data_IF_352082568610
#
_entry.id   IF_352082568610
#
_cell.length_a   1.000
_cell.length_b   1.000
_cell.length_c   1.000
_cell.angle_alpha   90.00
_cell.angle_beta   90.00
_cell.angle_gamma   90.00
#
_symmetry.space_group_name_H-M   'P 1'
#
loop_
_entity.id
_entity.type
_entity.pdbx_description
1 polymer ?
#
# COMPACT_ATOMS: atom_id res chain seq x y z
N UNK A 1 1.34 -28.51 3.44
CA UNK A 1 -0.32 -27.41 4.04
C UNK A 1 0.33 -26.41 3.44
N UNK A 2 0.38 -25.22 2.24
CA UNK A 2 0.72 -24.23 1.98
C UNK A 2 -0.75 -23.12 1.61
N UNK A 3 0.30 -22.24 3.56
CA UNK A 3 -1.13 -21.57 3.69
C UNK A 3 -0.69 -20.38 2.95
N UNK A 4 -1.92 -19.36 2.26
CA UNK A 4 -1.19 -18.08 1.80
C UNK A 4 -1.05 -17.31 2.61
N UNK A 5 -0.34 -16.06 2.32
CA UNK A 5 0.10 -15.19 2.95
C UNK A 5 -0.80 -15.11 4.52
N UNK A 6 -0.13 -14.67 5.66
CA UNK A 6 -1.10 -14.24 6.81
C UNK A 6 -1.41 -12.84 6.96
N UNK A 7 -0.68 -11.99 5.80
CA UNK A 7 -1.14 -10.53 5.78
C UNK A 7 -1.03 -10.17 4.75
N UNK A 8 -2.24 -9.16 4.10
CA UNK A 8 -2.35 -8.73 3.18
C UNK A 8 -2.34 -7.06 3.08
N UNK A 9 -1.56 -6.39 2.55
CA UNK A 9 -0.87 -4.94 2.36
C UNK A 9 -1.54 -4.08 0.79
N UNK A 10 -2.52 -3.44 1.26
CA UNK A 10 -2.66 -2.63 0.32
C UNK A 10 -1.82 -1.26 0.05
N UNK A 11 -1.45 -1.17 -1.05
CA UNK A 11 -0.43 0.07 -1.24
C UNK A 11 -0.86 1.71 -1.91
N UNK A 12 -1.29 3.07 -1.23
CA UNK A 12 -1.36 3.41 -2.35
C UNK A 12 -0.49 4.85 -2.26
N UNK A 13 -0.06 5.26 -3.67
CA UNK A 13 1.02 6.01 -4.03
C UNK A 13 0.29 7.53 -4.54
N UNK A 14 0.59 8.52 -4.28
CA UNK A 14 -0.27 9.87 -4.50
C UNK A 14 0.67 10.73 -5.50
N UNK A 15 0.94 9.90 -6.49
CA UNK A 15 1.71 10.66 -7.40
C UNK A 15 1.57 9.67 -8.78
N UNK A 16 1.18 10.43 -9.83
CA UNK A 16 1.18 9.82 -10.85
C UNK A 16 1.88 9.79 -12.25
N UNK A 17 2.81 10.60 -11.52
CA UNK A 17 4.63 11.39 -12.44
C UNK A 17 4.91 9.55 -12.38
N UNK A 18 5.70 9.17 -13.50
CA UNK A 18 6.47 7.92 -14.90
C UNK A 18 7.56 8.20 -13.39
N UNK A 19 8.53 8.50 -13.28
CA UNK A 19 9.42 9.30 -12.47
C UNK A 19 9.09 9.33 -11.08
N UNK A 20 8.41 8.82 -10.31
CA UNK A 20 8.18 9.09 -8.98
C UNK A 20 8.77 8.23 -8.18
N UNK A 21 9.43 8.73 -6.97
CA UNK A 21 10.20 8.10 -6.03
C UNK A 21 9.80 7.41 -4.98
N UNK A 22 8.48 8.07 -5.06
CA UNK A 22 7.27 6.94 -4.30
C UNK A 22 7.16 5.68 -4.72
N UNK A 23 7.00 5.88 -6.20
CA UNK A 23 6.69 4.69 -6.70
C UNK A 23 8.03 3.96 -7.07
N UNK A 24 9.02 4.03 -6.80
CA UNK A 24 10.32 3.46 -6.64
C UNK A 24 10.41 2.96 -5.36
N UNK A 25 10.01 3.54 -4.77
CA UNK A 25 10.47 2.91 -3.27
C UNK A 25 8.99 2.06 -2.55
N UNK A 26 7.81 2.20 -3.23
CA UNK A 26 6.80 1.48 -2.97
C UNK A 26 7.31 0.21 -4.17
N UNK A 27 7.82 -0.12 -5.03
CA UNK A 27 8.33 -1.15 -6.03
C UNK A 27 9.38 -1.86 -5.28
N UNK A 28 10.31 -1.38 -4.50
CA UNK A 28 11.41 -1.88 -3.37
C UNK A 28 10.88 -2.42 -2.30
N UNK A 29 10.27 -1.90 -1.72
CA UNK A 29 9.27 -2.40 -0.69
C UNK A 29 8.23 -3.83 -0.85
N UNK A 30 7.60 -3.95 -2.04
CA UNK A 30 7.55 -5.26 -2.27
C UNK A 30 8.44 -6.04 -2.98
N UNK A 31 9.55 -5.94 -3.51
CA UNK A 31 10.03 -6.80 -4.01
C UNK A 31 11.34 -7.47 -2.80
N UNK A 32 11.22 -6.54 -1.85
CA UNK A 32 11.85 -7.02 -0.60
C UNK A 32 10.54 -6.96 0.77
N UNK A 33 9.27 -7.70 0.36
CA UNK A 33 7.94 -8.31 1.11
C UNK A 33 8.57 -9.71 1.78
N UNK A 34 8.59 -9.99 2.89
CA UNK A 34 8.65 -11.16 3.80
C UNK A 34 7.85 -12.07 3.25
N UNK A 35 8.26 -13.25 2.66
CA UNK A 35 6.98 -14.78 2.01
C UNK A 35 5.90 -14.24 2.69
N UNK A 36 5.54 -14.39 4.32
CA UNK A 36 4.51 -14.11 4.55
C UNK A 36 3.28 -12.64 4.51
N UNK A 37 3.96 -11.80 3.63
CA UNK A 37 3.26 -10.65 3.64
C UNK A 37 3.23 -10.02 1.50
N UNK A 38 1.84 -10.50 1.84
CA UNK A 38 1.55 -9.91 0.03
C UNK A 38 1.57 -8.27 -0.05
N UNK A 39 2.26 -7.48 -0.83
CA UNK A 39 1.60 -5.92 -0.57
C UNK A 39 0.96 -6.21 -2.42
N UNK A 40 0.14 -5.23 -2.30
CA UNK A 40 -0.36 -4.77 -3.47
C UNK A 40 -0.52 -3.07 -3.75
N UNK A 41 0.12 -2.97 -4.68
CA UNK A 41 -0.09 -1.64 -5.37
C UNK A 41 -1.50 -1.16 -5.86
N UNK A 42 -2.32 -0.26 -4.97
CA UNK A 42 -3.16 0.15 -6.25
C UNK A 42 -2.83 1.16 -7.19
N UNK A 43 -2.63 1.14 -8.30
CA UNK A 43 -2.21 1.98 -9.74
C UNK A 43 -3.19 2.62 -10.14
N UNK A 44 -5.03 2.59 -9.97
CA UNK A 44 -5.82 3.21 -10.60
C UNK A 44 -6.08 4.33 -9.46
N UNK A 45 -5.15 4.57 -8.44
CA UNK A 45 -5.68 6.00 -7.26
C UNK A 45 -6.43 7.28 -7.99
N UNK A 46 -5.63 7.74 -8.98
CA UNK A 46 -5.99 8.65 -10.22
C UNK A 46 -7.16 8.93 -11.09
N UNK A 47 -7.87 7.64 -10.58
CA UNK A 47 -9.49 7.26 -11.59
C UNK A 47 -10.19 7.54 -10.96
N UNK A 48 -10.25 7.18 -9.38
CA UNK A 48 -11.27 7.64 -8.77
C UNK A 48 -12.02 8.88 -8.47
N UNK A 49 -13.16 8.63 -8.59
CA UNK A 49 -14.26 9.92 -8.80
C UNK A 49 -14.05 10.61 -7.35
N UNK A 50 -14.24 11.62 -7.38
CA UNK A 50 -14.45 12.64 -5.96
C UNK A 50 -15.58 12.15 -5.26
N UNK A 51 -15.25 11.74 -3.78
CA UNK A 51 -16.45 10.68 -2.93
C UNK A 51 -17.75 12.04 -3.20
N UNK A 52 -19.09 11.07 -4.03
CA UNK A 52 -20.18 11.91 -3.67
C UNK A 52 -21.22 10.61 -3.28
N UNK A 53 -21.95 10.73 -2.62
CA UNK A 53 -23.01 9.61 -1.97
C UNK A 53 -23.60 9.59 -2.55
N UNK A 54 -24.14 10.40 -3.71
CA UNK A 54 -25.41 10.60 -4.50
C UNK A 54 -25.09 9.15 -5.46
N UNK A 55 -23.95 8.87 -6.04
CA UNK A 55 -23.53 7.89 -7.08
C UNK A 55 -22.66 6.60 -6.21
N UNK A 56 -23.03 6.64 -5.02
CA UNK A 56 -22.53 5.99 -3.81
C UNK A 56 -23.56 4.26 -3.45
N UNK A 57 -23.56 3.69 -4.69
CA UNK A 57 -24.18 2.86 -4.84
C UNK A 57 -23.40 1.35 -5.25
N UNK A 58 -24.54 0.07 -5.48
CA UNK A 58 -23.74 -1.20 -6.28
C UNK A 58 -23.29 -0.90 -7.33
N UNK A 59 -23.90 0.03 -8.47
CA UNK A 59 -23.51 0.42 -9.34
C UNK A 59 -22.94 1.36 -9.88
N UNK A 60 -21.51 1.35 -8.59
CA UNK A 60 -20.57 2.54 -8.63
C UNK A 60 -19.30 2.68 -9.86
N UNK A 61 -18.87 3.30 -9.86
CA UNK A 61 -17.85 3.38 -10.99
C UNK A 61 -16.79 2.17 -11.18
N UNK A 62 -16.30 1.37 -12.12
CA UNK A 62 -15.50 0.39 -12.25
C UNK A 62 -14.31 0.83 -11.20
N UNK A 63 -13.25 1.81 -11.28
CA UNK A 63 -12.29 2.25 -11.06
C UNK A 63 -12.82 2.13 -8.70
N UNK A 64 -13.73 2.40 -8.85
CA UNK A 64 -14.42 2.38 -7.17
C UNK A 64 -14.60 0.96 -6.70
N UNK A 65 -15.23 0.27 -7.49
CA UNK A 65 -15.61 -1.27 -7.56
C UNK A 65 -14.28 -2.15 -7.18
N UNK A 66 -12.96 -1.86 -8.25
CA UNK A 66 -11.70 -2.11 -8.36
C UNK A 66 -11.02 -1.72 -6.99
N UNK A 67 -11.15 -0.35 -6.47
CA UNK A 67 -10.67 -0.01 -5.26
C UNK A 67 -11.12 -1.39 -3.98
N UNK A 68 -12.58 -1.46 -3.81
CA UNK A 68 -12.95 -1.80 -2.94
C UNK A 68 -12.80 -2.83 -3.02
N UNK A 69 -12.51 -4.00 -3.61
CA UNK A 69 -12.13 -4.97 -4.51
C UNK A 69 -10.39 -5.59 -3.59
N UNK A 70 -9.52 -4.53 -4.00
CA UNK A 70 -8.31 -4.72 -3.62
C UNK A 70 -8.37 -4.42 -2.12
N UNK A 71 -9.40 -3.16 -1.55
CA UNK A 71 -9.27 -3.23 0.11
C UNK A 71 -10.02 -3.92 0.83
N UNK A 72 -10.80 -5.58 0.12
CA UNK A 72 -12.13 -6.28 0.72
C UNK A 72 -11.30 -7.63 1.11
N UNK A 73 -9.90 -7.83 0.58
CA UNK A 73 -9.02 -8.96 0.38
C UNK A 73 -8.61 -9.57 1.54
N UNK A 74 -9.03 -9.52 3.04
CA UNK A 74 -8.84 -9.94 4.08
C UNK A 74 -9.49 -10.10 5.01
N UNK A 75 -10.51 -10.62 4.98
CA UNK A 75 -11.82 -10.84 6.27
C UNK A 75 -13.03 -9.76 6.54
N UNK A 76 -14.22 -9.45 5.94
CA UNK A 76 -15.31 -8.97 5.86
C UNK A 76 -15.40 -7.94 7.29
N UNK A 77 -15.35 -6.44 6.11
CA UNK A 77 -15.93 -5.47 6.66
C UNK A 77 -16.63 -4.87 6.27
N UNK A 78 -18.30 -5.02 6.58
CA UNK A 78 -19.19 -5.23 6.07
C UNK A 78 -19.59 -3.66 5.23
N UNK A 79 -18.91 -2.93 5.59
CA UNK A 79 -19.70 -1.36 5.22
C UNK A 79 -18.47 -0.20 4.97
N UNK A 80 -18.52 -0.05 3.68
CA UNK A 80 -17.58 0.42 3.22
C UNK A 80 -18.21 2.23 3.03
N UNK A 81 -18.75 2.24 4.73
CA UNK A 81 -18.45 3.80 4.92
C UNK A 81 -17.25 3.78 5.99
N UNK A 82 -16.21 4.28 5.65
CA UNK A 82 -14.87 3.64 5.92
C UNK A 82 -14.58 3.88 7.38
N UNK A 83 -15.26 2.90 8.20
CA UNK A 83 -15.29 2.77 9.59
C UNK A 83 -14.04 1.38 9.57
N UNK A 84 -12.41 2.09 10.19
CA UNK A 84 -12.04 0.87 10.85
C UNK A 84 -10.25 0.82 10.11
N UNK A 85 -9.98 2.04 9.18
CA UNK A 85 -8.39 2.24 9.27
C UNK A 85 -7.86 2.75 10.14
N UNK A 86 -6.91 1.53 10.80
CA UNK A 86 -5.77 1.65 11.80
C UNK A 86 -4.26 2.85 11.58
N UNK A 87 -4.68 3.89 11.93
CA UNK A 87 -3.45 5.17 11.99
C UNK A 87 -2.63 4.36 12.86
N UNK A 88 -1.13 3.91 12.32
CA UNK A 88 -0.27 3.21 12.82
C UNK A 88 1.06 4.52 12.56
N UNK A 89 1.21 5.15 13.43
CA UNK A 89 2.06 6.50 14.25
C UNK A 89 3.31 6.37 14.84
N UNK A 90 3.41 5.06 14.91
CA UNK A 90 4.69 4.21 16.02
C UNK A 90 5.73 4.01 14.47
N UNK A 91 5.70 3.80 12.98
CA UNK A 91 5.88 3.60 12.27
C UNK A 91 6.00 4.37 11.32
N UNK A 92 7.39 5.17 11.16
CA UNK A 92 7.46 6.23 10.13
C UNK A 92 9.03 6.13 9.28
N UNK A 93 8.40 6.58 7.94
CA UNK A 93 9.80 6.34 7.20
C UNK A 93 9.82 8.02 6.17
N UNK A 94 11.15 8.64 6.44
CA UNK A 94 11.12 10.13 5.73
C UNK A 94 12.66 9.85 4.79
N UNK A 95 12.31 9.68 3.28
CA UNK A 95 12.93 9.46 2.62
C UNK A 95 13.34 10.73 1.57
N UNK A 96 13.99 12.02 2.00
CA UNK A 96 14.56 13.30 1.23
C UNK A 96 14.81 12.21 0.04
N UNK A 97 14.91 13.24 -1.29
CA UNK A 97 15.23 13.10 -2.47
C UNK A 97 16.95 13.18 -2.51
N UNK A 98 16.85 14.24 -1.85
CA UNK A 98 18.56 14.19 -1.22
C UNK A 98 19.47 13.27 -1.39
N UNK A 99 18.85 12.57 -0.04
CA UNK A 99 19.55 11.48 0.21
C UNK A 99 19.65 9.92 -0.72
N UNK A 100 18.97 10.14 -1.87
CA UNK A 100 19.12 9.25 -2.71
C UNK A 100 20.06 9.31 -3.91
N UNK A 101 20.81 11.15 -4.11
CA UNK A 101 21.60 10.96 -4.92
C UNK A 101 21.47 10.82 -6.44
N UNK A 102 19.72 10.88 -6.60
CA UNK A 102 19.77 10.59 -7.87
C UNK A 102 19.53 9.00 -8.35
N UNK A 103 20.22 8.41 -7.62
CA UNK A 103 20.47 6.95 -7.52
C UNK A 103 19.04 6.17 -7.45
N UNK A 104 18.35 5.45 -7.70
CA UNK A 104 17.40 4.40 -8.06
C UNK A 104 17.43 4.00 -5.79
N UNK A 105 16.07 3.91 -5.46
CA UNK A 105 16.09 3.40 -4.22
C UNK A 105 16.85 1.73 -3.88
N UNK A 106 16.96 1.20 -4.90
CA UNK A 106 17.16 -0.54 -5.04
C UNK A 106 18.27 -0.28 -4.80
N UNK A 107 19.12 0.84 -5.31
CA UNK A 107 21.01 0.68 -5.12
C UNK A 107 21.41 0.97 -3.65
N UNK A 108 20.50 1.47 -2.96
CA UNK A 108 21.08 2.09 -1.69
C UNK A 108 20.32 0.33 -0.52
N UNK A 109 21.74 -0.12 -0.66
CA UNK A 109 21.09 -1.32 0.80
C UNK A 109 20.80 -0.78 1.82
N UNK A 110 21.02 0.46 2.77
CA UNK A 110 20.56 0.37 3.78
C UNK A 110 19.39 0.97 3.83
N UNK A 111 18.76 1.73 2.61
CA UNK A 111 17.84 2.13 2.56
C UNK A 111 17.16 0.98 1.94
N UNK A 112 17.07 -0.37 1.76
CA UNK A 112 15.98 -1.88 1.11
C UNK A 112 15.83 -2.54 2.74
N UNK A 113 17.04 -2.22 3.46
CA UNK A 113 17.36 -2.70 4.54
C UNK A 113 16.20 -2.36 5.45
N UNK A 114 16.25 -0.98 5.16
CA UNK A 114 14.90 -0.01 6.29
C UNK A 114 13.79 -0.35 5.83
N UNK A 115 13.80 -0.74 4.52
CA UNK A 115 12.46 -0.32 4.20
C UNK A 115 11.85 -2.29 4.29
N UNK A 116 12.47 -3.28 4.22
CA UNK A 116 12.37 -4.45 4.79
C UNK A 116 11.74 -4.60 6.11
N UNK A 117 12.53 -4.17 7.04
CA UNK A 117 11.96 -3.88 8.50
C UNK A 117 10.93 -3.64 8.64
N UNK A 118 10.36 -2.08 7.87
CA UNK A 118 9.15 -1.51 8.45
C UNK A 118 8.29 -2.14 7.22
N UNK A 119 8.34 -2.89 6.77
CA UNK A 119 7.53 -3.85 5.89
C UNK A 119 6.89 -5.20 7.38
N UNK A 120 7.95 -5.77 7.47
CA UNK A 120 7.88 -6.44 9.19
C UNK A 120 7.41 -6.40 10.03
N UNK A 121 7.40 -4.72 10.69
CA UNK A 121 6.41 -3.81 11.80
C UNK A 121 5.36 -3.76 11.40
N UNK A 122 5.09 -3.35 9.95
CA UNK A 122 3.78 -3.42 9.82
C UNK A 122 2.72 -4.52 9.53
N UNK A 123 3.35 -5.85 9.17
CA UNK A 123 3.03 -6.85 9.14
C UNK A 123 2.44 -7.39 10.70
N UNK A 124 3.40 -6.89 11.84
CA UNK A 124 3.24 -7.46 12.73
C UNK A 124 2.43 -6.65 13.39
N UNK A 125 2.12 -5.55 13.45
CA UNK A 125 1.30 -4.47 13.70
C UNK A 125 -0.24 -4.94 13.29
N UNK A 126 -0.16 -5.10 11.87
CA UNK A 126 -1.50 -5.68 11.99
C UNK A 126 -1.77 -6.90 12.17
N UNK A 127 -1.36 -7.92 12.45
CA UNK A 127 -1.78 -9.10 12.75
C UNK A 127 -2.00 -9.47 14.24
N UNK A 128 -1.61 -8.11 15.26
CA UNK A 128 -1.75 -7.87 16.26
C UNK A 128 -3.11 -7.99 17.29
#
# INVERSE_FOLDING_TARGET
>A
MNQGPATSILVLVGSLRRASTARQLTQVAIDQAPNHVRMLRFDRLGELPLYNEDIDNEDTAQPVAAFRAAAAHDEARKSLGIAGLRIVESIRLSVPTRMLEGKHPAEDADLVRTLRGIVEDLAAEVSA
#
